data_IF_848480212466
#
_entry.id   IF_848480212466
#
_cell.length_a   1.000
_cell.length_b   1.000
_cell.length_c   1.000
_cell.angle_alpha   90.00
_cell.angle_beta   90.00
_cell.angle_gamma   90.00
#
_symmetry.space_group_name_H-M   'P 1'
#
loop_
_entity.id
_entity.type
_entity.pdbx_description
1 polymer ?
#
# COMPACT_ATOMS: atom_id res chain seq x y z
N UNK A 1 30.61 2.81 -10.33
CA UNK A 1 29.69 2.18 -10.38
C UNK A 1 28.02 2.98 -10.35
N UNK A 2 27.39 3.00 -11.36
CA UNK A 2 25.78 3.98 -11.04
C UNK A 2 25.76 3.72 -9.85
N UNK A 3 25.01 4.22 -8.89
CA UNK A 3 24.15 3.54 -8.11
C UNK A 3 22.92 3.15 -8.50
N UNK A 4 22.22 2.06 -7.95
CA UNK A 4 21.09 1.53 -8.43
C UNK A 4 19.96 2.36 -7.95
N UNK A 5 18.66 2.97 -8.89
CA UNK A 5 17.85 3.86 -8.37
C UNK A 5 17.17 3.39 -7.26
N UNK A 6 15.51 4.03 -6.75
CA UNK A 6 14.35 3.31 -6.17
C UNK A 6 13.32 3.43 -7.40
N UNK A 7 12.27 2.73 -7.31
CA UNK A 7 11.33 2.94 -8.34
C UNK A 7 10.05 2.72 -7.46
N UNK A 8 9.09 3.71 -7.15
CA UNK A 8 8.32 4.06 -6.50
C UNK A 8 7.14 3.38 -7.01
N UNK A 9 6.03 2.75 -6.49
CA UNK A 9 4.82 2.49 -7.74
C UNK A 9 3.88 2.85 -6.93
N UNK A 10 2.79 3.56 -7.49
CA UNK A 10 1.47 3.45 -6.95
C UNK A 10 0.43 3.14 -7.97
N UNK A 11 -0.40 2.66 -7.41
CA UNK A 11 -1.92 1.97 -8.17
C UNK A 11 -3.28 2.94 -7.49
N UNK A 12 -3.72 3.58 -8.81
CA UNK A 12 -4.96 4.01 -7.97
C UNK A 12 -5.71 3.76 -9.24
N UNK A 13 -6.71 3.16 -9.21
CA UNK A 13 -7.76 2.89 -10.03
C UNK A 13 -9.44 2.85 -9.22
N UNK A 14 -10.62 3.05 -10.41
CA UNK A 14 -11.97 3.93 -10.13
C UNK A 14 -12.25 4.91 -9.07
N UNK A 15 -13.60 4.88 -9.26
CA UNK A 15 -14.02 6.58 -8.88
C UNK A 15 -13.41 7.24 -7.65
N UNK A 16 -12.94 6.70 -6.99
CA UNK A 16 -12.83 7.39 -5.21
C UNK A 16 -11.74 8.42 -5.77
N UNK A 17 -12.21 9.92 -5.68
CA UNK A 17 -11.06 11.12 -5.19
C UNK A 17 -10.20 11.08 -3.88
N UNK A 18 -10.83 10.50 -3.46
CA UNK A 18 -10.29 10.02 -2.18
C UNK A 18 -8.68 9.24 -2.12
N UNK A 19 -8.58 8.40 -3.11
CA UNK A 19 -7.25 7.76 -3.11
C UNK A 19 -6.41 8.75 -3.73
N UNK A 20 -7.19 9.94 -5.16
CA UNK A 20 -6.33 10.33 -5.27
C UNK A 20 -5.67 11.56 -4.62
N UNK A 21 -6.06 11.94 -3.26
CA UNK A 21 -6.10 12.94 -3.04
C UNK A 21 -4.66 12.54 -1.57
N UNK A 22 -5.02 11.07 -1.36
CA UNK A 22 -3.73 10.62 -0.37
C UNK A 22 -2.74 9.98 -1.77
N UNK A 23 -2.73 9.69 -2.01
CA UNK A 23 -1.81 9.32 -3.67
C UNK A 23 -1.25 11.03 -3.60
N UNK A 24 -1.82 12.17 -4.00
CA UNK A 24 -1.14 13.44 -3.76
C UNK A 24 -0.26 13.47 -2.67
N UNK A 25 -1.07 13.30 -1.57
CA UNK A 25 -0.27 13.90 -0.29
C UNK A 25 0.89 12.72 0.18
N UNK A 26 1.01 11.39 -0.23
CA UNK A 26 2.03 10.83 0.06
C UNK A 26 3.09 10.78 -0.95
N UNK A 27 2.85 11.23 -2.18
CA UNK A 27 4.16 11.67 -3.28
C UNK A 27 4.48 12.79 -2.75
N UNK A 28 3.65 13.83 -2.47
CA UNK A 28 4.40 15.56 -1.65
C UNK A 28 5.31 14.95 -0.51
N UNK A 29 5.12 13.79 0.46
CA UNK A 29 5.69 13.75 1.74
C UNK A 29 7.03 13.00 0.70
N UNK A 30 6.71 11.98 -0.27
CA UNK A 30 8.29 11.80 -0.84
C UNK A 30 8.97 12.02 -1.17
N UNK A 31 8.28 13.30 -1.75
CA UNK A 31 9.10 14.33 -2.93
C UNK A 31 9.61 14.99 -1.89
N UNK A 32 9.50 15.79 -0.87
CA UNK A 32 10.07 16.26 0.35
C UNK A 32 11.83 16.14 0.89
N UNK A 33 11.69 14.72 0.75
CA UNK A 33 13.29 14.12 1.33
C UNK A 33 13.95 13.96 0.20
N UNK A 34 15.19 14.74 0.52
CA UNK A 34 16.30 14.66 -0.89
C UNK A 34 16.64 13.05 -0.46
N UNK A 35 17.39 12.59 -1.30
CA UNK A 35 17.88 11.54 -1.46
C UNK A 35 18.79 11.49 -2.38
N UNK A 36 20.18 10.48 -2.09
CA UNK A 36 21.49 10.71 -3.20
C UNK A 36 21.64 9.84 -4.62
N UNK A 37 20.23 8.49 -4.22
CA UNK A 37 20.19 8.30 -5.36
C UNK A 37 19.12 8.47 -6.27
N UNK A 38 18.68 8.09 -7.69
CA UNK A 38 17.77 8.77 -8.17
C UNK A 38 16.61 7.91 -7.77
N UNK A 39 15.14 8.57 -7.87
CA UNK A 39 14.42 8.12 -7.43
C UNK A 39 13.02 8.60 -8.73
N UNK A 40 12.41 7.50 -8.59
CA UNK A 40 11.65 7.59 -9.88
C UNK A 40 9.90 7.41 -8.94
N UNK A 41 8.80 7.97 -10.12
CA UNK A 41 7.43 7.08 -9.42
C UNK A 41 6.89 6.94 -11.02
N UNK A 42 5.98 5.91 -10.54
CA UNK A 42 5.00 5.48 -11.72
C UNK A 42 4.03 5.32 -10.71
N UNK A 43 2.54 5.68 -11.19
CA UNK A 43 1.52 5.49 -11.14
C UNK A 43 0.54 4.75 -12.11
N UNK A 44 0.12 3.39 -12.12
CA UNK A 44 -0.47 2.30 -12.09
C UNK A 44 -2.05 2.66 -12.16
N UNK A 45 -2.86 3.19 -13.72
CA UNK A 45 -4.57 3.79 -13.21
C UNK A 45 -4.96 3.64 -14.27
N UNK A 46 -5.95 3.12 -14.01
CA UNK A 46 -7.55 3.70 -15.37
C UNK A 46 -7.97 4.96 -15.72
N UNK A 47 -7.45 5.88 -15.15
CA UNK A 47 -7.50 7.29 -15.08
C UNK A 47 -6.19 8.21 -15.57
N UNK A 48 -5.16 7.57 -16.67
CA UNK A 48 -3.94 8.70 -16.53
C UNK A 48 -4.66 10.20 -16.90
N UNK A 49 -5.39 10.38 -17.74
CA UNK A 49 -5.89 12.32 -17.39
C UNK A 49 -5.42 12.90 -15.88
N UNK A 50 -5.73 11.96 -14.99
CA UNK A 50 -6.10 12.58 -13.46
C UNK A 50 -4.45 13.30 -12.87
N UNK A 51 -3.26 12.67 -13.32
CA UNK A 51 -2.26 12.73 -12.89
C UNK A 51 -1.37 13.13 -14.03
N UNK A 52 -1.48 13.89 -14.75
CA UNK A 52 -1.11 14.28 -15.97
C UNK A 52 -0.16 16.22 -15.73
N UNK A 53 -0.72 16.52 -14.50
CA UNK A 53 0.26 17.66 -14.24
C UNK A 53 1.29 17.05 -12.92
N UNK A 54 1.16 15.76 -12.98
CA UNK A 54 2.04 15.34 -11.83
C UNK A 54 3.97 15.16 -12.23
N UNK A 55 4.81 15.38 -11.94
CA UNK A 55 5.95 14.86 -12.68
C UNK A 55 6.64 13.50 -12.09
N UNK A 56 5.51 12.51 -13.12
CA UNK A 56 5.70 11.00 -12.44
C UNK A 56 5.66 10.35 -13.96
N UNK A 57 5.63 8.98 -13.55
CA UNK A 57 5.45 8.13 -15.07
C UNK A 57 4.18 7.89 -14.85
N UNK A 58 3.41 7.42 -15.77
CA UNK A 58 1.99 7.23 -15.58
C UNK A 58 1.42 6.16 -16.88
N UNK A 59 1.30 4.38 -16.16
CA UNK A 59 1.03 3.62 -17.06
C UNK A 59 -0.87 3.76 -16.84
N UNK A 60 -1.00 3.49 -18.06
CA UNK A 60 -2.40 3.25 -18.13
C UNK A 60 -3.09 1.74 -18.14
N UNK A 61 -3.59 1.37 -17.24
CA UNK A 61 -4.17 -0.29 -16.64
C UNK A 61 -6.05 -0.72 -17.13
N UNK A 62 -6.51 0.33 -17.64
CA UNK A 62 -7.51 0.51 -17.87
C UNK A 62 -8.28 -1.30 -18.59
N UNK A 63 -7.21 -1.57 -19.55
CA UNK A 63 -7.78 -3.16 -20.29
C UNK A 63 -7.54 -4.04 -19.46
N UNK A 64 -6.92 -3.64 -18.41
CA UNK A 64 -5.84 -5.22 -17.39
C UNK A 64 -6.57 -5.40 -16.23
N UNK A 65 -7.22 -4.26 -16.28
CA UNK A 65 -7.78 -4.53 -14.67
C UNK A 65 -8.84 -5.65 -13.99
N UNK A 66 -9.84 -6.67 -15.45
CA UNK A 66 -10.24 -6.99 -15.51
C UNK A 66 -9.12 -8.58 -14.89
N UNK A 67 -8.45 -8.49 -15.83
CA UNK A 67 -7.37 -9.49 -15.38
C UNK A 67 -6.93 -9.96 -14.32
N UNK A 68 -6.06 -8.85 -14.06
CA UNK A 68 -5.62 -8.55 -12.78
C UNK A 68 -6.38 -8.99 -11.65
N UNK A 69 -7.55 -8.26 -11.48
CA UNK A 69 -8.83 -9.13 -10.27
C UNK A 69 -9.61 -9.89 -10.70
N UNK A 70 -9.22 -10.74 -11.12
CA UNK A 70 -10.08 -12.20 -12.12
C UNK A 70 -11.58 -11.47 -12.46
N UNK A 71 -11.87 -10.62 -13.17
CA UNK A 71 -12.89 -10.55 -13.41
C UNK A 71 -13.46 -9.61 -12.36
N UNK A 72 -12.83 -8.60 -11.63
CA UNK A 72 -13.21 -7.90 -10.27
C UNK A 72 -13.85 -8.90 -9.35
N UNK A 73 -13.31 -9.99 -9.05
CA UNK A 73 -13.38 -11.03 -7.84
C UNK A 73 -12.27 -10.91 -6.86
N UNK A 74 -11.23 -10.38 -7.03
CA UNK A 74 -10.27 -10.19 -5.81
C UNK A 74 -9.19 -9.14 -6.34
N UNK A 75 -9.65 -7.62 -5.95
CA UNK A 75 -9.25 -6.18 -6.72
C UNK A 75 -7.55 -6.37 -6.13
N UNK A 76 -7.48 -7.04 -4.75
CA UNK A 76 -5.89 -7.12 -3.96
C UNK A 76 -5.16 -7.69 -4.99
N UNK A 77 -5.40 -8.62 -6.02
CA UNK A 77 -4.47 -9.35 -6.92
C UNK A 77 -4.01 -8.23 -7.86
N UNK A 78 -4.66 -7.07 -8.07
CA UNK A 78 -3.88 -6.37 -9.41
C UNK A 78 -2.29 -5.87 -8.83
N UNK A 79 -2.08 -5.33 -7.35
CA UNK A 79 -1.21 -5.49 -6.72
C UNK A 79 0.27 -6.04 -7.32
N UNK A 80 0.33 -7.58 -6.91
CA UNK A 80 0.89 -8.55 -7.21
C UNK A 80 1.27 -8.28 -8.68
N UNK A 81 0.23 -8.27 -9.72
CA UNK A 81 0.59 -8.16 -11.23
C UNK A 81 1.12 -6.84 -11.32
N UNK A 82 0.90 -6.01 -10.55
CA UNK A 82 1.75 -4.68 -11.19
C UNK A 82 3.02 -4.47 -10.93
N UNK A 83 2.95 -5.23 -9.85
CA UNK A 83 4.65 -4.86 -9.28
C UNK A 83 5.36 -5.88 -10.03
N UNK A 84 4.74 -7.38 -10.24
CA UNK A 84 5.42 -8.39 -11.34
C UNK A 84 5.89 -7.43 -12.44
N UNK A 85 4.99 -6.99 -13.06
CA UNK A 85 5.11 -6.06 -14.45
C UNK A 85 6.39 -5.34 -13.98
N UNK A 86 6.53 -4.42 -13.43
CA UNK A 86 7.36 -3.40 -13.68
C UNK A 86 8.54 -3.61 -13.10
N UNK A 87 8.59 -5.11 -12.16
CA UNK A 87 9.49 -5.75 -11.83
C UNK A 87 10.75 -6.25 -13.06
N UNK A 88 9.79 -6.54 -14.48
CA UNK A 88 10.28 -7.69 -15.01
C UNK A 88 11.04 -6.47 -16.55
N UNK A 89 10.37 -5.34 -15.97
CA UNK A 89 10.77 -3.79 -16.95
C UNK A 89 11.50 -3.00 -16.66
N UNK A 90 12.32 -3.36 -15.05
CA UNK A 90 13.05 -2.08 -14.55
C UNK A 90 14.20 -2.77 -13.37
N UNK A 91 15.40 -2.45 -14.28
CA UNK A 91 16.71 -2.28 -12.63
C UNK A 91 16.89 -1.42 -11.87
N UNK A 92 15.99 -1.29 -10.93
CA UNK A 92 16.00 0.07 -10.30
C UNK A 92 15.26 -1.41 -8.76
N UNK A 93 15.56 -1.15 -7.67
CA UNK A 93 14.75 -1.33 -6.63
C UNK A 93 13.50 -1.13 -6.49
N UNK A 94 12.22 -1.67 -6.93
CA UNK A 94 10.83 -1.48 -6.70
C UNK A 94 10.18 -1.83 -5.50
N UNK A 95 9.53 -0.03 -5.21
CA UNK A 95 9.05 0.31 -4.07
C UNK A 95 7.38 0.03 -4.72
N UNK A 96 6.75 -0.74 -3.86
CA UNK A 96 5.01 -1.01 -4.23
C UNK A 96 4.83 0.02 -2.58
N UNK A 97 3.57 0.84 -3.27
CA UNK A 97 3.40 1.45 -1.79
C UNK A 97 1.77 1.73 -1.89
N UNK A 98 1.13 2.10 -0.79
CA UNK A 98 -0.68 1.66 -0.67
C UNK A 98 -0.78 3.84 -0.80
N UNK A 99 -1.83 3.96 -1.69
CA UNK A 99 -1.74 5.50 -1.39
C UNK A 99 -2.04 6.39 -0.30
N UNK A 100 -2.59 5.50 0.79
CA UNK A 100 -3.21 6.32 2.35
C UNK A 100 -1.64 6.29 2.86
N UNK A 101 -0.53 6.37 2.76
CA UNK A 101 0.78 6.45 3.44
C UNK A 101 1.40 7.80 3.59
N UNK A 102 2.75 8.30 4.59
CA UNK A 102 3.57 9.34 4.14
C UNK A 102 4.93 8.46 4.91
N UNK A 103 5.71 9.74 4.49
CA UNK A 103 7.56 9.24 4.60
C UNK A 103 7.87 9.97 5.91
N UNK A 104 8.75 9.63 6.43
CA UNK A 104 9.19 10.70 7.71
C UNK A 104 11.17 11.13 7.43
N UNK A 105 11.71 11.41 7.47
CA UNK A 105 12.90 11.54 7.86
C UNK A 105 13.90 10.46 8.02
N UNK A 106 14.93 10.68 7.48
CA UNK A 106 16.06 9.16 8.00
C UNK A 106 15.27 7.81 6.80
N UNK A 107 13.94 7.84 6.06
CA UNK A 107 13.08 6.43 5.20
C UNK A 107 14.20 6.12 3.99
N UNK A 108 14.84 6.86 3.39
CA UNK A 108 15.35 6.78 2.59
C UNK A 108 16.53 6.11 2.80
N UNK A 109 17.48 6.37 3.65
CA UNK A 109 18.44 6.10 3.72
C UNK A 109 18.56 4.37 4.31
N UNK A 110 17.35 4.33 5.65
CA UNK A 110 16.89 3.17 5.79
C UNK A 110 16.70 2.07 4.80
N UNK A 111 15.98 2.33 4.08
CA UNK A 111 15.15 1.65 2.93
C UNK A 111 16.14 1.49 2.00
N UNK A 112 17.07 1.95 1.42
CA UNK A 112 18.06 1.57 0.68
C UNK A 112 19.52 0.94 1.53
N UNK A 113 19.69 1.44 2.89
CA UNK A 113 20.48 0.24 3.70
C UNK A 113 19.65 -1.12 3.60
N UNK A 114 18.20 -1.55 3.31
CA UNK A 114 17.54 -2.82 3.55
C UNK A 114 17.93 -3.75 2.00
N UNK A 115 17.51 -2.49 0.97
CA UNK A 115 17.34 -3.61 -0.27
C UNK A 115 18.98 -3.41 -0.83
N UNK A 116 20.20 -2.78 -0.25
CA UNK A 116 21.30 -3.08 -0.77
C UNK A 116 21.98 -4.31 -0.12
N UNK A 117 21.24 -4.39 0.87
CA UNK A 117 21.70 -5.92 2.28
C UNK A 117 21.03 -7.17 1.65
N UNK A 118 20.16 -6.99 0.43
CA UNK A 118 19.17 -8.14 -0.47
C UNK A 118 18.39 -8.30 0.80
N UNK A 119 18.00 -7.81 1.57
CA UNK A 119 16.92 -7.88 2.51
C UNK A 119 15.26 -7.14 1.58
N UNK A 120 14.08 -7.54 1.92
CA UNK A 120 13.36 -7.16 1.45
C UNK A 120 12.79 -6.25 2.68
N UNK A 121 12.14 -5.10 2.50
CA UNK A 121 11.54 -4.04 2.88
C UNK A 121 9.92 -4.12 3.37
N UNK A 122 9.02 -4.40 4.24
CA UNK A 122 7.89 -4.28 4.82
C UNK A 122 7.39 -3.64 5.48
N UNK A 123 6.13 -2.91 5.26
CA UNK A 123 5.59 -1.73 6.03
C UNK A 123 5.75 -2.37 7.44
N UNK A 124 5.25 -3.32 7.91
CA UNK A 124 4.72 -3.72 9.79
C UNK A 124 4.58 -5.23 9.71
N UNK A 125 5.29 -5.67 10.89
CA UNK A 125 5.14 -7.34 11.32
C UNK A 125 3.84 -7.28 12.19
N UNK A 126 2.70 -8.30 11.83
CA UNK A 126 1.80 -8.05 12.30
C UNK A 126 1.73 -9.30 13.37
N UNK A 127 2.98 -10.12 13.69
CA UNK A 127 2.97 -11.08 14.55
C UNK A 127 2.50 -12.43 13.52
N UNK A 128 2.71 -13.54 14.41
CA UNK A 128 2.26 -14.85 14.14
C UNK A 128 0.79 -14.60 14.04
N UNK A 129 0.62 -14.74 12.86
CA UNK A 129 -1.05 -14.96 12.51
C UNK A 129 -1.16 -16.52 11.61
N UNK A 130 -1.28 -17.39 12.83
CA UNK A 130 -2.61 -18.65 11.72
C UNK A 130 -3.31 -18.46 11.14
N UNK A 131 -3.70 -18.84 10.12
CA UNK A 131 -5.01 -18.61 9.58
C UNK A 131 -5.34 -20.03 9.50
N UNK A 132 -6.61 -20.76 10.12
CA UNK A 132 -7.36 -21.59 10.42
C UNK A 132 -7.56 -22.20 8.86
N UNK A 133 -8.33 -21.17 8.07
CA UNK A 133 -8.99 -21.23 7.07
C UNK A 133 -7.78 -21.96 6.08
N UNK A 134 -6.97 -21.45 6.06
CA UNK A 134 -5.33 -22.24 5.30
C UNK A 134 -5.00 -23.74 6.35
N UNK A 135 -5.59 -24.38 6.98
CA UNK A 135 -5.41 -25.32 7.67
C UNK A 135 -5.24 -26.82 6.60
N UNK A 136 -4.29 -27.39 6.09
CA UNK A 136 -4.06 -28.64 5.28
C UNK A 136 -3.61 -27.86 3.80
N UNK A 137 -3.78 -26.80 3.51
CA UNK A 137 -3.57 -26.11 2.40
C UNK A 137 -2.67 -26.49 1.95
N UNK A 138 -2.44 -26.85 0.53
CA UNK A 138 -1.60 -27.84 -0.35
C UNK A 138 -1.72 -26.54 -1.84
N UNK A 139 -0.41 -26.30 -2.48
CA UNK A 139 -0.62 -25.66 -3.40
C UNK A 139 0.74 -26.27 -4.29
N UNK A 140 1.16 -25.69 -5.57
CA UNK A 140 2.30 -26.28 -6.30
C UNK A 140 2.36 -24.60 -7.12
N UNK A 141 3.66 -24.23 -6.55
CA UNK A 141 4.29 -22.58 -6.77
C UNK A 141 5.19 -22.96 -7.82
N UNK A 142 5.29 -22.13 -8.91
CA UNK A 142 6.24 -22.11 -9.79
C UNK A 142 7.72 -22.27 -10.04
N UNK A 143 8.08 -21.77 -8.42
CA UNK A 143 9.79 -21.66 -7.92
C UNK A 143 10.28 -22.73 -7.03
N UNK A 144 8.74 -22.57 -6.42
CA UNK A 144 9.31 -23.83 -5.65
C UNK A 144 8.90 -25.43 -5.62
N UNK A 145 7.65 -25.48 -6.21
CA UNK A 145 7.30 -26.90 -6.22
C UNK A 145 6.35 -26.68 -5.39
N UNK A 146 5.90 -27.69 -4.28
CA UNK A 146 4.96 -28.03 -3.46
C UNK A 146 5.01 -27.29 -1.96
N UNK A 147 4.29 -26.62 -1.88
CA UNK A 147 4.10 -25.84 -0.93
C UNK A 147 2.75 -26.20 -0.21
N UNK A 148 3.49 -26.53 1.34
CA UNK A 148 2.27 -26.46 2.25
C UNK A 148 2.22 -25.33 3.24
N UNK A 149 1.34 -25.41 3.62
CA UNK A 149 0.77 -24.22 4.88
C UNK A 149 1.32 -24.59 6.20
N UNK A 150 2.09 -23.65 7.10
CA UNK A 150 2.46 -24.79 8.22
C UNK A 150 1.91 -23.45 8.87
N UNK A 151 0.87 -23.71 9.46
CA UNK A 151 0.32 -22.90 10.43
C UNK A 151 1.16 -22.38 11.91
N UNK A 152 2.29 -23.21 12.17
CA UNK A 152 3.05 -22.70 13.45
C UNK A 152 4.02 -21.55 12.90
N UNK A 153 4.29 -21.61 11.49
CA UNK A 153 5.65 -21.37 10.93
C UNK A 153 4.94 -19.64 10.30
N UNK A 154 3.71 -19.49 10.42
CA UNK A 154 3.18 -18.67 9.36
C UNK A 154 3.33 -17.19 10.16
N UNK A 155 3.63 -16.09 9.50
CA UNK A 155 3.75 -14.78 10.00
C UNK A 155 3.04 -13.69 9.06
N UNK A 156 2.52 -12.56 9.08
CA UNK A 156 1.72 -11.93 8.49
C UNK A 156 3.36 -10.72 8.41
N UNK A 157 3.12 -9.63 7.37
CA UNK A 157 3.55 -8.50 7.34
C UNK A 157 2.54 -7.89 6.70
N UNK A 158 2.60 -6.82 6.90
CA UNK A 158 1.54 -5.44 5.94
C UNK A 158 2.35 -5.17 4.29
N UNK A 159 1.93 -5.36 3.57
CA UNK A 159 1.96 -4.93 2.48
C UNK A 159 1.86 -3.66 1.81
N UNK A 160 1.64 -2.77 2.48
CA UNK A 160 1.22 -1.22 2.48
C UNK A 160 2.43 -0.76 2.02
N UNK A 161 3.61 -1.14 2.34
CA UNK A 161 4.97 -0.93 1.33
C UNK A 161 5.98 -2.34 1.63
N UNK A 162 6.28 -2.76 0.35
CA UNK A 162 6.90 -3.48 -0.06
C UNK A 162 8.46 -3.18 -0.85
N UNK A 163 9.47 -3.40 -0.69
CA UNK A 163 10.45 -2.79 -1.43
C UNK A 163 11.53 -4.05 -1.82
N UNK A 164 11.81 -4.22 -2.90
CA UNK A 164 12.43 -5.65 -3.65
C UNK A 164 13.38 -5.52 -4.53
N UNK A 165 14.28 -6.17 -4.67
CA UNK A 165 14.77 -6.05 -5.60
C UNK A 165 14.47 -7.20 -7.31
N UNK A 166 14.40 -6.30 -8.48
CA UNK A 166 13.96 -7.47 -9.07
C UNK A 166 14.68 -8.41 -9.69
N UNK A 167 16.28 -8.32 -9.30
CA UNK A 167 17.49 -9.14 -9.97
C UNK A 167 17.05 -10.60 -8.99
N UNK A 168 16.62 -10.53 -7.85
CA UNK A 168 16.60 -11.27 -6.67
C UNK A 168 15.27 -12.12 -6.60
N UNK A 169 14.10 -10.86 -6.43
CA UNK A 169 12.59 -11.60 -5.92
C UNK A 169 11.55 -11.39 -7.35
N UNK A 170 11.92 -11.06 -8.26
CA UNK A 170 10.80 -11.77 -9.06
C UNK A 170 10.17 -13.07 -8.70
N UNK A 171 11.02 -14.37 -8.86
CA UNK A 171 10.42 -15.80 -8.17
C UNK A 171 9.32 -15.68 -6.69
N UNK A 172 9.58 -14.64 -6.19
CA UNK A 172 8.79 -14.20 -4.79
C UNK A 172 7.53 -13.73 -5.51
N UNK A 173 7.84 -13.11 -6.06
CA UNK A 173 6.37 -12.19 -6.37
C UNK A 173 5.06 -13.12 -7.72
N UNK A 174 6.08 -14.26 -7.84
CA UNK A 174 5.32 -14.98 -9.29
C UNK A 174 4.68 -15.99 -8.33
N UNK A 175 5.42 -17.06 -7.63
CA UNK A 175 4.86 -17.66 -6.31
C UNK A 175 3.96 -16.76 -5.64
N UNK A 176 4.11 -15.84 -4.67
CA UNK A 176 3.14 -14.84 -3.94
C UNK A 176 1.55 -14.85 -4.83
N UNK A 177 1.80 -14.72 -6.24
CA UNK A 177 1.00 -14.59 -7.43
C UNK A 177 0.16 -15.97 -7.74
N UNK A 178 0.82 -16.77 -8.18
CA UNK A 178 0.65 -18.40 -8.00
C UNK A 178 -0.57 -18.70 -6.55
N UNK A 179 0.16 -18.60 -5.71
CA UNK A 179 -0.53 -18.87 -3.71
C UNK A 179 -1.95 -17.98 -3.88
N UNK A 180 -2.07 -16.96 -4.59
CA UNK A 180 -3.29 -15.85 -4.24
C UNK A 180 -4.25 -17.15 -5.03
N UNK A 181 -3.46 -17.08 -6.48
CA UNK A 181 -4.85 -17.65 -7.07
C UNK A 181 -4.88 -19.32 -6.71
N UNK A 182 -4.11 -19.99 -6.12
CA UNK A 182 -4.25 -20.93 -5.53
C UNK A 182 -5.89 -21.31 -4.23
N UNK A 183 -5.18 -20.16 -4.02
CA UNK A 183 -6.02 -19.88 -2.06
C UNK A 183 -7.47 -19.42 -2.78
N UNK A 184 -7.96 -18.47 -3.77
CA UNK A 184 -8.73 -18.41 -4.41
C UNK A 184 -9.91 -19.33 -5.15
N UNK A 185 -9.28 -20.22 -6.03
CA UNK A 185 -9.76 -21.25 -6.36
C UNK A 185 -10.33 -22.42 -5.46
N UNK A 186 -9.61 -22.57 -4.27
CA UNK A 186 -10.46 -23.30 -3.50
C UNK A 186 -11.68 -22.21 -2.22
N UNK A 187 -11.98 -21.43 -3.16
CA UNK A 187 -13.28 -20.39 -2.49
C UNK A 187 -13.13 -19.90 -1.24
N UNK A 188 -11.51 -19.96 -0.81
CA UNK A 188 -10.64 -19.30 0.44
C UNK A 188 -10.86 -17.89 0.11
N UNK A 189 -12.10 -17.42 0.56
CA UNK A 189 -12.14 -15.46 0.96
C UNK A 189 -11.25 -15.11 1.78
N UNK A 190 -10.22 -14.45 2.31
CA UNK A 190 -9.67 -13.96 3.34
C UNK A 190 -9.57 -12.11 2.69
N UNK A 191 -9.67 -11.54 3.48
CA UNK A 191 -9.57 -10.13 3.31
C UNK A 191 -8.05 -9.57 2.31
N UNK A 192 -7.18 -10.28 3.26
CA UNK A 192 -5.90 -10.26 3.29
C UNK A 192 -5.02 -11.47 2.36
N UNK A 193 -5.77 -12.15 1.70
CA UNK A 193 -4.56 -12.99 0.81
C UNK A 193 -3.60 -12.10 0.16
N UNK A 194 -3.52 -11.80 -0.32
CA UNK A 194 -2.05 -10.86 -0.94
C UNK A 194 -0.88 -10.51 0.13
N UNK A 195 -1.65 -9.94 1.50
CA UNK A 195 -0.21 -9.98 2.51
C UNK A 195 0.20 -11.25 2.99
N UNK A 196 -0.81 -12.22 3.25
CA UNK A 196 -0.54 -13.39 3.60
C UNK A 196 0.41 -13.94 2.85
N UNK A 197 0.19 -14.16 1.02
CA UNK A 197 0.73 -15.10 0.53
C UNK A 197 2.71 -14.29 -0.34
N UNK A 198 2.66 -12.76 -0.08
CA UNK A 198 3.81 -12.54 0.32
C UNK A 198 4.59 -12.77 1.52
N UNK A 199 3.52 -12.75 2.52
CA UNK A 199 4.44 -13.00 3.57
C UNK A 199 4.76 -14.61 3.76
N UNK A 200 4.04 -15.72 3.20
CA UNK A 200 4.81 -16.73 3.08
C UNK A 200 5.83 -17.39 2.31
N UNK A 201 5.83 -16.22 1.16
CA UNK A 201 6.78 -17.05 -0.14
C UNK A 201 7.91 -15.98 0.56
N UNK A 202 8.05 -15.19 1.08
CA UNK A 202 9.07 -14.33 1.80
C UNK A 202 9.57 -15.17 2.81
N UNK A 203 8.65 -16.34 3.41
CA UNK A 203 9.73 -16.87 4.43
C UNK A 203 10.08 -18.58 4.09
N UNK A 204 9.44 -19.02 2.57
CA UNK A 204 9.50 -20.24 2.26
C UNK A 204 10.94 -20.41 1.19
N UNK A 205 11.00 -18.80 0.90
CA UNK A 205 12.20 -18.80 -0.13
C UNK A 205 13.15 -17.87 0.96
N UNK A 206 12.88 -18.17 2.18
CA UNK A 206 13.94 -17.80 3.85
C UNK A 206 14.82 -16.34 2.95
N UNK A 207 13.84 -15.39 2.75
CA UNK A 207 14.38 -13.98 2.52
C UNK A 207 14.03 -13.04 4.01
N UNK A 208 15.46 -12.79 4.35
CA UNK A 208 15.14 -11.49 5.26
C UNK A 208 14.19 -10.23 5.19
N UNK A 209 13.33 -9.97 5.67
CA UNK A 209 12.51 -8.93 6.20
C UNK A 209 13.01 -7.70 7.09
N UNK A 210 13.50 -6.80 6.83
CA UNK A 210 13.02 -5.10 7.69
C UNK A 210 11.97 -4.75 7.12
N UNK A 211 10.95 -4.11 8.63
CA UNK A 211 10.15 -3.43 8.53
C UNK A 211 10.43 -1.91 8.48
N UNK A 212 9.70 -0.98 8.10
CA UNK A 212 10.11 0.43 7.98
C UNK A 212 9.54 1.25 9.05
N UNK A 213 8.65 0.99 9.73
CA UNK A 213 8.33 1.71 11.23
C UNK A 213 9.60 2.14 12.19
N UNK A 214 9.59 3.13 12.62
CA UNK A 214 8.03 4.56 12.78
C UNK A 214 8.52 5.12 10.97
N UNK A 215 9.49 5.17 10.29
CA UNK A 215 9.94 5.67 9.01
C UNK A 215 8.80 5.85 7.84
N UNK A 216 8.01 4.90 7.79
CA UNK A 216 7.25 4.62 7.10
C UNK A 216 5.81 4.83 7.79
N UNK A 217 4.53 5.55 7.34
CA UNK A 217 3.20 5.75 8.21
C UNK A 217 2.24 5.52 7.19
N UNK A 218 1.60 4.19 7.89
CA UNK A 218 0.01 3.98 6.51
C UNK A 218 -0.65 3.99 7.63
N UNK A 219 -2.20 4.35 7.20
CA UNK A 219 -2.95 5.38 7.97
C UNK A 219 -4.45 4.01 7.75
N UNK A 220 -4.18 2.86 7.52
CA UNK A 220 -5.17 2.03 7.01
C UNK A 220 -6.51 1.99 7.63
N UNK A 221 -6.32 2.21 8.83
CA UNK A 221 -7.52 2.22 10.12
C UNK A 221 -8.22 3.21 9.70
N UNK A 222 -9.56 2.36 9.99
CA UNK A 222 -11.00 3.16 9.63
C UNK A 222 -11.11 4.66 10.83
N UNK A 223 -10.75 4.93 11.66
CA UNK A 223 -10.49 5.97 12.14
C UNK A 223 -9.74 6.79 12.01
N UNK A 224 -8.42 6.21 11.87
CA UNK A 224 -6.67 7.36 11.17
C UNK A 224 -7.47 7.46 9.73
N UNK A 225 -7.76 6.71 8.83
CA UNK A 225 -7.93 6.99 7.60
C UNK A 225 -8.96 8.46 7.57
N UNK A 226 -10.22 8.51 8.66
CA UNK A 226 -10.53 9.32 8.31
C UNK A 226 -10.12 10.76 9.31
N UNK A 227 -9.11 10.41 10.04
CA UNK A 227 -8.40 11.65 10.32
C UNK A 227 -7.37 12.45 9.51
N UNK A 228 -7.18 11.40 9.25
CA UNK A 228 -6.15 11.82 7.80
C UNK A 228 -6.47 12.29 6.44
N UNK A 229 -7.80 11.83 5.76
CA UNK A 229 -8.79 12.74 4.82
C UNK A 229 -8.97 13.75 5.06
N UNK A 230 -9.26 13.92 6.33
CA UNK A 230 -10.18 14.91 6.50
C UNK A 230 -8.56 16.39 6.87
N UNK A 231 -7.93 15.91 7.29
CA UNK A 231 -6.55 16.68 6.77
C UNK A 231 -6.21 17.15 5.77
N UNK A 232 -6.19 16.12 5.05
CA UNK A 232 -5.64 16.36 3.58
C UNK A 232 -6.15 16.92 2.82
N UNK A 233 -7.55 16.81 2.88
CA UNK A 233 -8.62 18.15 2.16
C UNK A 233 -8.49 18.97 2.74
N UNK A 234 -8.07 19.54 3.90
CA UNK A 234 -7.88 20.59 4.36
C UNK A 234 -6.41 21.47 3.82
N UNK A 235 -5.54 20.42 3.41
CA UNK A 235 -4.15 21.02 2.70
C UNK A 235 -4.27 20.89 1.65
N UNK A 236 -5.09 20.25 0.94
CA UNK A 236 -4.90 20.77 -0.54
C UNK A 236 -6.00 21.71 -0.91
N UNK A 237 -6.90 21.73 0.00
CA UNK A 237 -7.34 23.79 -0.12
C UNK A 237 -6.63 24.69 0.04
N UNK A 238 -5.57 24.83 1.06
CA UNK A 238 -4.84 25.46 1.16
C UNK A 238 -3.49 26.01 0.35
N UNK A 239 -3.48 24.78 -0.30
CA UNK A 239 -2.23 24.74 -1.58
C UNK A 239 -2.81 25.06 -2.71
N UNK A 240 -4.25 25.57 -3.33
CA UNK A 240 -4.91 26.14 -4.31
C UNK A 240 -4.83 24.95 -5.62
N UNK A 241 -4.88 23.35 -5.30
CA UNK A 241 -4.97 22.79 -5.99
C UNK A 241 -3.80 22.09 -6.75
N UNK A 242 -2.50 23.06 -6.32
CA UNK A 242 -0.79 22.77 -6.64
C UNK A 242 0.11 21.46 -6.21
N UNK A 243 0.19 20.97 -7.17
CA UNK A 243 1.21 19.61 -6.19
C UNK A 243 2.86 20.33 -5.80
N UNK A 244 3.05 20.35 -4.68
CA UNK A 244 4.01 20.84 -4.06
C UNK A 244 4.77 19.72 -3.12
N UNK A 245 5.96 19.67 -3.31
CA UNK A 245 6.94 18.42 -1.94
C UNK A 245 6.92 19.41 -0.87
N UNK A 246 6.07 18.80 0.32
CA UNK A 246 6.14 19.01 1.21
C UNK A 246 6.06 18.27 2.68
N UNK A 247 6.66 19.09 3.18
CA UNK A 247 7.15 18.35 4.83
C UNK A 247 5.84 17.45 5.46
N UNK A 248 5.82 16.36 5.94
CA UNK A 248 4.34 15.67 6.68
C UNK A 248 4.13 16.63 7.90
N UNK A 249 2.87 17.44 7.69
CA UNK A 249 2.48 18.65 8.53
C UNK A 249 1.32 18.21 9.76
N UNK A 250 0.78 16.66 8.92
CA UNK A 250 -0.17 16.36 9.03
C UNK A 250 0.51 16.11 10.49
N UNK A 251 0.26 15.95 11.80
CA UNK A 251 0.28 15.41 13.42
C UNK A 251 -0.52 14.60 13.46
N UNK A 252 0.50 13.44 13.19
CA UNK A 252 -0.22 11.76 13.54
C UNK A 252 0.21 11.07 14.44
N UNK A 253 -0.53 11.04 15.59
CA UNK A 253 -0.16 10.72 16.93
C UNK A 253 -1.69 9.60 17.11
N UNK A 254 -1.61 8.60 17.74
CA UNK A 254 -2.71 8.02 18.34
C UNK A 254 -3.97 8.49 19.39
N UNK A 255 -3.01 9.68 20.08
CA UNK A 255 -3.91 10.67 21.13
C UNK A 255 -4.97 11.52 20.16
N UNK A 256 -3.83 11.99 19.00
CA UNK A 256 -5.14 12.88 18.17
C UNK A 256 -6.01 12.67 17.06
N UNK A 257 -5.56 11.42 16.78
CA UNK A 257 -7.00 10.66 16.28
C UNK A 257 -7.92 10.05 17.22
N UNK A 258 -7.57 9.82 18.33
CA UNK A 258 -8.73 9.50 19.81
C UNK A 258 -9.42 10.51 19.48
N UNK A 259 -9.18 11.69 19.90
CA UNK A 259 -9.39 13.05 19.94
C UNK A 259 -10.46 12.77 18.78
N UNK A 260 -9.76 13.35 17.92
CA UNK A 260 -10.69 13.42 16.69
C UNK A 260 -11.89 12.71 16.41
N UNK A 261 -11.69 11.35 16.70
CA UNK A 261 -12.97 10.60 16.49
C UNK A 261 -13.97 10.86 17.68
N UNK A 262 -13.29 11.33 19.08
CA UNK A 262 -14.48 11.95 19.92
C UNK A 262 -14.97 13.13 19.44
N UNK A 263 -14.37 14.12 18.93
CA UNK A 263 -15.05 15.30 18.31
C UNK A 263 -15.95 15.16 17.06
N UNK A 264 -15.70 14.17 16.17
CA UNK A 264 -16.48 13.60 14.68
C UNK A 264 -17.78 13.37 15.12
N UNK A 265 -17.78 12.34 16.68
CA UNK A 265 -18.72 11.73 17.01
C UNK A 265 -19.52 12.75 17.82
N UNK A 266 -19.09 14.05 18.28
CA UNK A 266 -20.02 15.18 19.12
C UNK A 266 -20.47 15.60 17.92
N UNK A 267 -20.19 16.14 17.18
CA UNK A 267 -20.59 16.75 15.85
C UNK A 267 -21.74 16.42 15.24
N UNK A 268 -21.49 15.02 15.04
CA UNK A 268 -22.72 14.22 14.18
C UNK A 268 -23.82 14.16 15.10
N UNK A 269 -23.88 13.88 16.61
CA UNK A 269 -24.78 14.26 17.60
C UNK A 269 -25.57 15.39 17.45
N UNK A 270 -24.91 16.58 17.03
CA UNK A 270 -25.49 17.84 17.09
C UNK A 270 -25.90 18.12 15.78
N UNK A 271 -25.60 17.75 14.73
CA UNK A 271 -25.73 17.81 13.35
C UNK A 271 -27.23 17.00 13.37
N UNK A 272 -27.18 15.67 14.05
CA UNK A 272 -28.64 15.04 14.01
C UNK A 272 -29.53 15.26 15.22
N UNK A 273 -29.40 16.42 16.01
CA UNK A 273 -30.36 16.99 16.72
C UNK A 273 -30.87 18.46 16.03
N UNK A 274 -29.79 18.87 15.56
CA UNK A 274 -30.25 20.40 14.22
C UNK A 274 -31.09 19.61 13.83
N UNK A 275 -31.03 18.56 12.64
CA UNK A 275 -31.98 18.37 11.96
C UNK A 275 -33.74 17.85 12.50
N UNK A 276 -33.40 17.25 13.81
CA UNK A 276 -35.11 17.07 14.72
C UNK A 276 -35.66 17.82 15.18
N UNK A 277 -34.87 19.11 15.58
CA UNK A 277 -35.12 20.63 15.83
C UNK A 277 -36.15 21.08 14.72
N UNK A 278 -35.82 20.94 13.37
CA UNK A 278 -36.34 21.57 12.31
C UNK A 278 -37.61 20.91 11.94
N UNK A 279 -37.04 19.51 11.80
CA UNK A 279 -38.19 18.87 12.01
C UNK A 279 -39.57 18.86 12.70
N UNK A 280 -39.40 19.32 13.60
CA UNK A 280 -40.74 19.19 14.94
C UNK A 280 -41.16 21.03 14.49
N UNK A 281 -40.39 21.87 14.24
CA UNK A 281 -41.11 22.92 14.16
C UNK A 281 -41.93 23.49 12.76
N UNK A 282 -41.73 22.22 11.74
CA UNK A 282 -42.14 22.19 10.36
C UNK A 282 -44.07 21.49 10.52
N UNK A 283 -43.88 20.71 11.59
CA UNK A 283 -44.86 20.17 11.96
C UNK A 283 -45.78 21.06 13.57
#
# INVERSE_FOLDING_TARGET
MVSRGLTFIYIDYGDLDRLYLELCYSLSTLRYWKFHAPVDVVIYTDKPGRYRDLPVRIVDIASKIKEFSLNEFYHHRIKPCVLLEEMKNNSNFCVMTDTDTFFQSGFFEKLYSVVCAESVAMDRYHGRNPFPELAGFVATLPNIGVYRYDQKKSVEYNSGLMALDPTKHIPVVEDALALIDAILAQNKILITIEQIAFSECLRVHKIQVTTMRPLFRHYYRVAHKRYMQWHIRRWQHKQGGVFTPQHPTIPYTRTRVRFFRIWARLNSMLIKRKLRDRESINH
#
